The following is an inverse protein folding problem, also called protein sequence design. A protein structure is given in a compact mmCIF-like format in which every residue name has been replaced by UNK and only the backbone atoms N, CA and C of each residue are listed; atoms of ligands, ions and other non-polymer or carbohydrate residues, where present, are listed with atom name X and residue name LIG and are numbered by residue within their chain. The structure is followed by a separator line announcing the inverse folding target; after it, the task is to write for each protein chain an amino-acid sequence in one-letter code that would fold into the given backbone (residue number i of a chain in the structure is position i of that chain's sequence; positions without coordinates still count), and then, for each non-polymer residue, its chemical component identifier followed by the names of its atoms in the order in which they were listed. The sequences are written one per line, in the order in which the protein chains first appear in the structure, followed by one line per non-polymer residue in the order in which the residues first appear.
data_IF_428202485733
#
_entry.id   IF_428202485733
#
_cell.length_a   1.000
_cell.length_b   1.000
_cell.length_c   1.000
_cell.angle_alpha   90.00
_cell.angle_beta   90.00
_cell.angle_gamma   90.00
#
_symmetry.space_group_name_H-M   'P 1'
#
loop_
_entity.id
_entity.type
_entity.pdbx_description
1 polymer ?
#
# COMPACT_ATOMS: atom_id res chain seq x y z
N UNK A 1 -14.04 -28.89 10.79
CA UNK A 1 -15.15 -29.19 11.71
C UNK A 1 -16.36 -28.96 10.53
N UNK A 2 -16.62 -27.70 10.04
CA UNK A 2 -17.89 -27.04 9.22
C UNK A 2 -17.86 -27.66 8.13
N UNK A 3 -16.90 -28.59 7.01
CA UNK A 3 -17.06 -29.07 6.19
C UNK A 3 -17.99 -30.44 6.43
N UNK A 4 -17.56 -31.18 8.11
CA UNK A 4 -18.25 -32.74 8.45
C UNK A 4 -19.60 -32.56 8.42
N UNK A 5 -20.07 -31.32 9.06
CA UNK A 5 -21.71 -30.77 8.86
C UNK A 5 -22.43 -30.65 7.82
N UNK A 6 -21.30 -30.21 7.03
CA UNK A 6 -22.03 -30.40 5.65
C UNK A 6 -21.88 -31.16 4.72
N UNK A 7 -21.37 -32.48 5.19
CA UNK A 7 -21.49 -33.89 4.57
C UNK A 7 -22.83 -34.50 5.59
N UNK A 8 -22.79 -34.80 6.38
CA UNK A 8 -24.05 -35.16 7.31
C UNK A 8 -25.23 -34.34 6.72
N UNK A 9 -24.80 -33.31 6.75
CA UNK A 9 -26.12 -32.38 6.38
C UNK A 9 -26.68 -32.57 4.67
N UNK A 10 -26.13 -32.52 3.95
CA UNK A 10 -26.31 -32.98 2.73
C UNK A 10 -26.95 -34.72 2.65
N UNK A 11 -26.14 -35.55 2.66
CA UNK A 11 -26.17 -36.54 3.51
C UNK A 11 -27.81 -36.81 3.71
N UNK A 12 -27.61 -36.43 5.10
CA UNK A 12 -29.25 -36.56 5.43
C UNK A 12 -30.74 -35.82 4.69
N UNK A 13 -30.72 -34.43 3.71
CA UNK A 13 -31.10 -34.20 3.06
C UNK A 13 -31.64 -35.12 1.70
N UNK A 14 -30.43 -35.74 1.30
CA UNK A 14 -30.46 -36.89 0.25
C UNK A 14 -31.39 -38.34 0.52
N UNK A 15 -31.10 -38.80 1.93
CA UNK A 15 -32.24 -39.47 2.47
C UNK A 15 -33.48 -39.57 2.83
N UNK A 16 -33.69 -37.70 3.42
CA UNK A 16 -35.31 -37.37 3.51
C UNK A 16 -36.07 -37.74 2.11
N UNK A 17 -35.09 -36.80 0.72
CA UNK A 17 -35.42 -37.03 -0.51
C UNK A 17 -36.10 -38.53 -1.29
N UNK A 18 -34.86 -39.11 -0.70
CA UNK A 18 -34.83 -40.57 -1.11
C UNK A 18 -36.37 -41.41 -0.62
N UNK A 19 -36.68 -41.64 0.82
CA UNK A 19 -37.26 -41.73 1.49
C UNK A 19 -38.73 -41.44 0.57
N UNK A 20 -39.02 -40.03 0.15
CA UNK A 20 -39.74 -39.36 -0.48
C UNK A 20 -40.32 -40.01 -1.69
N UNK A 21 -39.15 -40.33 -2.56
CA UNK A 21 -39.42 -41.25 -3.99
C UNK A 21 -39.07 -42.73 -3.51
N UNK A 22 -39.39 -43.42 -2.82
CA UNK A 22 -39.20 -45.16 -2.01
C UNK A 22 -40.24 -45.62 -3.08
N UNK A 23 -41.20 -44.65 -2.74
CA UNK A 23 -43.20 -46.10 -3.38
C UNK A 23 -43.17 -45.50 -4.98
N UNK A 24 -42.35 -44.45 -5.80
CA UNK A 24 -42.77 -43.75 -6.58
C UNK A 24 -41.46 -44.22 -8.00
N UNK A 25 -40.32 -44.10 -7.54
CA UNK A 25 -39.39 -44.40 -8.42
C UNK A 25 -38.22 -45.49 -7.85
N UNK A 26 -37.46 -46.27 -8.97
CA UNK A 26 -36.50 -47.06 -9.18
C UNK A 26 -35.79 -46.95 -8.00
N UNK A 27 -34.84 -47.69 -7.65
CA UNK A 27 -33.66 -47.48 -6.59
C UNK A 27 -32.53 -47.05 -7.02
N UNK A 28 -32.10 -47.15 -8.55
CA UNK A 28 -30.88 -46.07 -9.11
C UNK A 28 -31.36 -44.73 -9.16
N UNK A 29 -32.57 -44.47 -8.97
CA UNK A 29 -32.57 -42.82 -9.39
C UNK A 29 -32.42 -42.19 -7.88
N UNK A 30 -32.94 -43.13 -7.00
CA UNK A 30 -32.86 -42.59 -5.45
C UNK A 30 -30.84 -42.80 -4.85
N UNK A 31 -30.28 -43.50 -5.74
CA UNK A 31 -29.04 -43.69 -5.92
C UNK A 31 -28.12 -42.19 -6.54
N UNK A 32 -28.74 -41.78 -7.41
CA UNK A 32 -28.37 -40.66 -8.19
C UNK A 32 -28.50 -39.10 -7.00
N UNK A 33 -29.78 -39.14 -6.45
CA UNK A 33 -30.09 -38.18 -5.49
C UNK A 33 -28.74 -38.13 -4.19
N UNK A 34 -28.31 -39.28 -3.93
CA UNK A 34 -27.23 -39.18 -3.27
C UNK A 34 -25.74 -39.07 -3.89
N UNK A 35 -25.88 -39.37 -4.92
CA UNK A 35 -24.62 -39.13 -5.78
C UNK A 35 -24.18 -37.19 -6.23
N UNK A 36 -25.86 -36.87 -6.27
CA UNK A 36 -25.72 -35.44 -6.17
C UNK A 36 -25.14 -34.83 -5.04
N UNK A 37 -25.87 -35.30 -3.92
CA UNK A 37 -25.21 -34.88 -2.80
C UNK A 37 -23.68 -34.98 -2.41
N UNK A 38 -23.36 -35.79 -2.69
CA UNK A 38 -21.78 -36.09 -2.97
C UNK A 38 -21.15 -35.17 -3.68
N UNK A 39 -21.67 -34.72 -4.84
CA UNK A 39 -21.19 -33.93 -6.22
C UNK A 39 -21.03 -32.25 -5.50
N UNK A 40 -22.25 -31.72 -4.72
CA UNK A 40 -22.28 -30.64 -3.97
C UNK A 40 -21.54 -30.53 -2.92
N UNK A 41 -21.15 -31.61 -2.40
CA UNK A 41 -20.20 -31.75 -1.25
C UNK A 41 -18.66 -31.29 -1.77
N UNK A 42 -18.40 -32.29 -2.82
CA UNK A 42 -17.12 -32.20 -3.68
C UNK A 42 -16.77 -30.98 -4.02
N UNK A 43 -18.06 -29.98 -4.76
CA UNK A 43 -17.40 -28.28 -4.88
C UNK A 43 -17.72 -27.71 -3.94
N UNK A 44 -17.87 -27.69 -2.81
CA UNK A 44 -18.01 -26.46 -1.56
C UNK A 44 -16.98 -27.20 -0.65
N UNK A 45 -16.69 -27.86 -0.74
CA UNK A 45 -16.09 -29.02 0.50
C UNK A 45 -14.13 -29.35 -0.30
N UNK A 46 -13.47 -29.69 0.99
CA UNK A 46 -12.49 -30.33 0.86
C UNK A 46 -12.53 -32.28 0.43
N UNK A 47 -11.06 -32.77 0.03
CA UNK A 47 -11.25 -33.54 0.10
C UNK A 47 -12.15 -34.55 1.41
N UNK A 48 -11.40 -34.35 2.58
CA UNK A 48 -11.91 -34.82 3.67
C UNK A 48 -13.62 -35.05 3.66
N UNK A 49 -14.17 -33.95 4.18
CA UNK A 49 -15.71 -33.89 3.87
C UNK A 49 -16.07 -34.63 2.65
N UNK A 50 -15.87 -34.59 1.91
CA UNK A 50 -16.20 -35.50 0.74
C UNK A 50 -16.13 -36.76 0.69
N UNK A 51 -15.11 -37.14 1.09
CA UNK A 51 -15.05 -39.02 1.19
C UNK A 51 -15.97 -39.24 2.65
N UNK A 52 -16.21 -38.57 3.53
CA UNK A 52 -17.04 -38.38 4.81
C UNK A 52 -18.55 -38.76 4.10
N UNK A 53 -18.61 -37.76 3.44
CA UNK A 53 -20.23 -37.57 2.63
C UNK A 53 -20.41 -38.96 1.73
N UNK A 54 -19.36 -39.47 1.15
CA UNK A 54 -19.37 -40.67 0.49
C UNK A 54 -19.71 -41.77 0.65
N UNK A 55 -18.90 -42.41 2.22
CA UNK A 55 -18.66 -42.65 3.29
C UNK A 55 -20.46 -43.36 3.56
N UNK A 56 -21.03 -41.81 4.54
CA UNK A 56 -22.27 -41.74 4.83
C UNK A 56 -23.46 -41.81 3.68
N UNK A 57 -23.38 -41.79 2.42
CA UNK A 57 -24.48 -42.03 1.96
C UNK A 57 -23.95 -43.02 0.97
N UNK A 58 -23.06 -43.71 1.04
CA UNK A 58 -22.89 -45.38 1.07
C UNK A 58 -24.04 -46.45 1.85
N UNK A 59 -23.50 -45.78 3.50
CA UNK A 59 -23.90 -46.41 4.67
C UNK A 59 -25.55 -46.22 4.85
N UNK A 60 -25.89 -45.12 4.31
CA UNK A 60 -27.63 -44.49 4.40
C UNK A 60 -28.19 -45.22 3.49
N UNK A 61 -27.82 -45.06 1.68
CA UNK A 61 -28.29 -45.51 0.67
C UNK A 61 -28.29 -47.01 1.55
N UNK A 62 -27.47 -48.03 1.81
CA UNK A 62 -27.36 -49.62 1.69
C UNK A 62 -28.60 -50.01 3.19
N UNK A 63 -28.28 -49.24 4.20
CA UNK A 63 -29.34 -49.85 5.24
C UNK A 63 -30.33 -49.48 5.14
N UNK A 64 -31.03 -48.28 4.01
CA UNK A 64 -32.47 -47.71 3.96
C UNK A 64 -33.28 -48.15 2.92
N UNK A 65 -32.59 -48.71 1.78
CA UNK A 65 -33.37 -48.60 0.39
C UNK A 65 -32.87 -49.99 -0.14
N UNK A 66 -31.47 -50.90 0.15
CA UNK A 66 -31.27 -51.92 -0.47
C UNK A 66 -31.59 -53.66 0.07
N UNK A 67 -32.67 -54.30 0.06
CA UNK A 67 -32.58 -55.29 0.55
C UNK A 67 -32.59 -56.25 0.83
N UNK A 68 -32.06 -56.91 1.90
CA UNK A 68 -33.14 -56.59 3.31
C UNK A 68 -32.58 -55.60 3.46
N UNK A 69 -33.74 -54.86 4.13
CA UNK A 69 -33.82 -53.22 5.23
C UNK A 69 -33.24 -53.53 6.02
N UNK A 70 -32.14 -52.98 6.61
CA UNK A 70 -31.66 -52.33 8.44
C UNK A 70 -30.82 -53.30 8.42
N UNK A 71 -30.21 -54.17 7.35
CA UNK A 71 -28.66 -54.79 7.27
C UNK A 71 -27.52 -54.46 6.45
N UNK A 72 -26.38 -54.13 6.64
CA UNK A 72 -25.35 -53.81 5.75
C UNK A 72 -24.86 -55.37 5.08
N UNK A 73 -25.44 -55.72 4.19
CA UNK A 73 -25.40 -56.79 2.98
C UNK A 73 -24.87 -56.32 1.78
N UNK A 74 -23.06 -56.45 1.77
CA UNK A 74 -22.56 -56.02 0.20
C UNK A 74 -22.25 -57.13 -0.77
N UNK A 75 -22.95 -57.73 -0.80
CA UNK A 75 -23.20 -59.21 -1.43
C UNK A 75 -23.92 -58.72 -2.87
N UNK A 76 -24.04 -57.97 -3.44
CA UNK A 76 -24.84 -57.57 -5.14
C UNK A 76 -23.70 -56.76 -5.26
N UNK A 77 -22.72 -57.32 -6.85
CA UNK A 77 -21.91 -56.50 -7.53
C UNK A 77 -21.99 -55.37 -8.04
N UNK A 78 -23.45 -55.38 -8.27
CA UNK A 78 -23.97 -53.99 -8.55
C UNK A 78 -24.03 -52.54 -7.69
N UNK A 79 -24.25 -53.12 -6.26
CA UNK A 79 -24.15 -51.91 -5.64
C UNK A 79 -22.90 -51.48 -5.25
N UNK A 80 -22.10 -52.13 -4.94
CA UNK A 80 -20.51 -51.91 -5.10
C UNK A 80 -19.74 -51.01 -5.76
N UNK A 81 -20.57 -51.51 -7.31
CA UNK A 81 -19.94 -50.52 -8.23
C UNK A 81 -20.85 -48.87 -8.02
N UNK A 82 -21.92 -49.09 -7.55
CA UNK A 82 -22.38 -47.82 -7.15
C UNK A 82 -21.41 -46.86 -6.17
N UNK A 83 -21.11 -47.55 -5.67
CA UNK A 83 -20.29 -46.78 -4.58
C UNK A 83 -18.93 -46.50 -5.10
N UNK A 84 -18.29 -47.75 -5.81
CA UNK A 84 -16.52 -46.85 -6.24
C UNK A 84 -17.04 -45.62 -7.56
N UNK A 85 -18.29 -45.88 -8.23
CA UNK A 85 -18.65 -44.38 -9.17
C UNK A 85 -18.21 -43.42 -8.21
N UNK A 86 -19.26 -43.43 -7.08
CA UNK A 86 -20.07 -42.46 -6.23
C UNK A 86 -18.21 -41.82 -5.60
N UNK A 87 -17.55 -42.66 -5.26
CA UNK A 87 -15.98 -42.04 -4.49
C UNK A 87 -15.28 -41.42 -5.78
N UNK A 88 -15.47 -42.18 -6.78
CA UNK A 88 -14.44 -41.87 -7.64
C UNK A 88 -14.98 -40.91 -8.60
N UNK A 89 -16.19 -40.27 -8.38
CA UNK A 89 -16.81 -39.12 -8.76
C UNK A 89 -16.30 -37.76 -8.42
N UNK A 90 -16.68 -37.97 -6.52
CA UNK A 90 -16.24 -37.45 -5.43
C UNK A 90 -14.71 -36.63 -5.48
N UNK A 91 -13.83 -37.79 -5.43
CA UNK A 91 -12.95 -37.57 -5.59
C UNK A 91 -12.11 -37.53 -6.48
N UNK A 92 -12.37 -36.84 -7.77
CA UNK A 92 -11.87 -36.33 -9.06
C UNK A 92 -12.76 -35.06 -8.93
N UNK A 93 -14.06 -34.83 -8.60
CA UNK A 93 -14.50 -33.30 -8.59
C UNK A 93 -13.38 -32.50 -7.53
N UNK A 94 -13.45 -33.17 -6.29
CA UNK A 94 -12.43 -32.48 -5.30
C UNK A 94 -10.99 -32.43 -5.71
N UNK A 95 -10.48 -33.39 -6.93
CA UNK A 95 -9.02 -33.12 -7.10
C UNK A 95 -8.83 -32.10 -8.32
N UNK A 96 -10.11 -32.13 -9.34
CA UNK A 96 -10.04 -31.00 -10.54
C UNK A 96 -10.47 -29.72 -9.92
N UNK A 97 -10.91 -29.26 -8.59
CA UNK A 97 -11.37 -28.37 -7.41
C UNK A 97 -9.99 -27.56 -6.74
N UNK A 98 -9.27 -28.65 -5.85
CA UNK A 98 -8.26 -28.49 -5.91
C UNK A 98 -6.87 -27.80 -6.81
N UNK A 99 -6.74 -28.59 -7.89
CA UNK A 99 -5.76 -27.95 -8.70
C UNK A 99 -6.18 -26.92 -9.67
N UNK A 100 -7.24 -26.24 -9.96
CA UNK A 100 -8.12 -25.11 -10.36
C UNK A 100 -7.78 -24.24 -9.25
N UNK A 101 -7.95 -24.45 -8.14
CA UNK A 101 -7.74 -22.97 -7.10
C UNK A 101 -6.47 -23.08 -6.91
N UNK A 102 -5.14 -23.95 -7.20
CA UNK A 102 -4.25 -23.74 -6.87
C UNK A 102 -3.21 -23.48 -8.29
N UNK A 103 -3.97 -23.27 -9.72
CA UNK A 103 -3.84 -22.68 -10.50
C UNK A 103 -3.68 -21.08 -10.56
N UNK A 104 -5.05 -20.85 -9.78
CA UNK A 104 -5.70 -19.64 -9.94
C UNK A 104 -4.82 -18.57 -8.49
N UNK A 105 -4.33 -19.44 -7.52
CA UNK A 105 -3.42 -18.96 -7.00
C UNK A 105 -2.17 -18.48 -7.15
N UNK A 106 -1.57 -19.40 -7.85
CA UNK A 106 -0.37 -18.96 -8.99
C UNK A 106 -0.44 -18.23 -9.65
N UNK A 107 -1.88 -18.24 -10.55
CA UNK A 107 -1.50 -16.67 -11.36
C UNK A 107 -1.80 -15.51 -10.62
N UNK A 108 -2.53 -15.51 -9.27
CA UNK A 108 -2.49 -14.38 -8.81
C UNK A 108 -1.03 -14.10 -7.89
N UNK A 109 -0.34 -14.61 -7.62
CA UNK A 109 0.93 -14.58 -7.28
C UNK A 109 2.05 -14.04 -8.22
N UNK A 110 2.09 -14.70 -9.40
CA UNK A 110 2.64 -14.04 -10.94
C UNK A 110 2.37 -12.53 -10.98
N UNK A 111 0.90 -12.45 -10.85
CA UNK A 111 0.28 -11.16 -11.14
C UNK A 111 1.20 -10.08 -10.17
N UNK A 112 1.13 -10.75 -9.09
CA UNK A 112 1.62 -9.71 -7.99
C UNK A 112 3.03 -9.34 -8.26
N UNK A 113 3.98 -10.17 -8.63
CA UNK A 113 5.15 -10.39 -8.91
C UNK A 113 5.31 -9.46 -9.99
N UNK A 114 4.96 -9.50 -11.32
CA UNK A 114 5.19 -8.87 -12.30
C UNK A 114 4.65 -7.38 -12.30
N UNK A 115 3.72 -6.90 -11.75
CA UNK A 115 3.04 -6.22 -11.17
C UNK A 115 4.58 -5.15 -10.09
N UNK A 116 5.00 -5.82 -9.26
CA UNK A 116 6.15 -5.15 -9.01
C UNK A 116 7.14 -5.50 -9.45
N UNK A 117 7.94 -5.67 -10.47
CA UNK A 117 8.73 -5.76 -11.36
C UNK A 117 8.47 -4.53 -12.03
N UNK A 118 7.58 -4.51 -13.03
CA UNK A 118 7.00 -3.35 -13.66
C UNK A 118 6.97 -2.24 -12.65
N UNK A 119 6.55 -1.99 -12.06
CA UNK A 119 6.67 -1.13 -11.11
C UNK A 119 8.64 -0.49 -10.82
N UNK A 120 8.82 -1.56 -10.24
CA UNK A 120 10.25 -1.16 -10.10
C UNK A 120 11.16 -1.10 -11.47
N UNK A 121 10.60 -1.26 -12.24
CA UNK A 121 11.48 -1.20 -14.03
C UNK A 121 10.93 0.52 -14.46
N UNK A 122 9.72 0.98 -14.17
CA UNK A 122 9.37 2.03 -14.44
C UNK A 122 10.58 3.10 -13.40
N UNK A 123 10.24 2.88 -12.03
CA UNK A 123 10.98 3.32 -11.40
C UNK A 123 12.49 3.93 -12.15
N UNK A 124 13.11 3.35 -12.06
CA UNK A 124 14.55 2.75 -12.38
C UNK A 124 14.39 4.30 -13.79
N UNK A 125 14.07 4.01 -14.63
CA UNK A 125 13.49 4.33 -15.94
C UNK A 125 13.28 5.99 -16.05
N UNK A 126 12.25 6.70 -14.88
CA UNK A 126 12.71 7.48 -14.65
C UNK A 126 13.55 8.54 -13.69
N UNK A 127 13.92 7.58 -12.63
CA UNK A 127 15.22 7.90 -12.41
C UNK A 127 16.58 8.21 -12.94
N UNK A 128 16.45 7.48 -14.05
CA UNK A 128 17.59 7.57 -15.07
C UNK A 128 17.14 8.88 -16.08
N UNK A 129 16.29 9.26 -16.10
CA UNK A 129 15.76 9.92 -17.26
C UNK A 129 15.73 11.37 -16.54
N UNK A 130 15.63 11.73 -15.35
CA UNK A 130 15.64 12.78 -14.20
C UNK A 130 16.97 12.86 -13.82
N UNK A 131 18.04 12.10 -13.88
CA UNK A 131 19.69 12.44 -13.59
C UNK A 131 19.80 12.73 -15.06
N UNK A 132 19.83 12.20 -16.49
CA UNK A 132 20.31 12.53 -17.16
C UNK A 132 19.77 14.12 -17.89
N UNK A 133 18.70 14.81 -17.66
CA UNK A 133 18.82 15.90 -17.70
C UNK A 133 19.63 16.75 -16.97
N UNK A 134 20.13 17.04 -15.34
CA UNK A 134 21.21 17.80 -15.31
C UNK A 134 22.73 17.10 -15.27
N UNK A 135 22.48 16.03 -15.93
CA UNK A 135 24.20 15.73 -16.53
C UNK A 135 23.95 15.80 -18.00
N UNK A 136 23.15 16.31 -19.01
CA UNK A 136 23.59 16.99 -20.26
C UNK A 136 23.78 18.20 -20.27
N UNK A 137 23.43 19.31 -19.41
CA UNK A 137 22.95 20.58 -18.78
C UNK A 137 24.63 20.68 -18.32
N UNK A 138 25.60 19.86 -17.24
CA UNK A 138 26.88 19.68 -16.93
C UNK A 138 27.62 19.58 -18.27
N UNK A 139 27.45 18.61 -19.16
CA UNK A 139 28.57 18.51 -20.24
C UNK A 139 28.05 19.50 -21.27
N UNK A 140 27.25 20.00 -21.27
CA UNK A 140 26.64 21.52 -22.37
C UNK A 140 27.56 22.46 -22.19
N UNK A 141 27.41 23.10 -20.91
CA UNK A 141 28.43 23.82 -19.76
C UNK A 141 29.94 23.69 -19.65
N UNK A 142 30.51 22.26 -19.57
CA UNK A 142 31.78 22.10 -19.39
C UNK A 142 32.35 21.45 -20.79
N UNK A 143 31.48 21.66 -21.93
CA UNK A 143 32.02 21.72 -23.08
C UNK A 143 32.11 22.93 -24.10
N UNK A 144 31.01 24.43 -23.09
CA UNK A 144 31.05 25.60 -23.75
C UNK A 144 32.65 25.97 -23.63
N UNK A 145 32.53 25.64 -22.19
CA UNK A 145 34.10 26.48 -21.00
C UNK A 145 35.40 25.96 -21.96
N UNK A 146 34.88 24.18 -22.32
CA UNK A 146 36.58 23.61 -22.66
C UNK A 146 37.11 24.25 -23.94
N UNK A 147 36.17 24.27 -25.02
CA UNK A 147 36.14 24.70 -26.56
C UNK A 147 36.34 26.38 -26.62
N UNK A 148 35.25 27.25 -25.99
CA UNK A 148 35.33 28.21 -26.14
C UNK A 148 35.88 29.39 -25.03
N UNK A 149 36.05 28.87 -23.77
CA UNK A 149 36.09 29.64 -22.76
C UNK A 149 37.20 30.42 -22.43
N UNK A 150 38.30 30.42 -23.40
CA UNK A 150 39.29 31.88 -23.52
C UNK A 150 38.52 33.11 -24.49
N UNK A 151 37.54 32.32 -25.18
CA UNK A 151 36.72 33.72 -26.27
C UNK A 151 35.75 34.11 -25.44
N UNK A 152 34.93 33.44 -24.36
CA UNK A 152 34.17 34.20 -23.57
C UNK A 152 34.50 35.55 -22.84
N UNK A 153 33.56 36.32 -22.26
CA UNK A 153 33.96 37.18 -21.18
C UNK A 153 34.14 36.22 -19.75
N UNK A 154 34.68 37.16 -18.88
CA UNK A 154 34.57 36.63 -17.60
C UNK A 154 33.41 36.41 -16.82
N UNK A 155 32.02 36.96 -17.54
CA UNK A 155 30.80 37.04 -16.73
C UNK A 155 29.83 35.69 -17.31
N UNK A 156 30.26 35.43 -18.19
CA UNK A 156 30.00 34.39 -19.12
C UNK A 156 30.21 33.32 -18.84
N UNK A 157 31.71 33.14 -18.79
CA UNK A 157 32.34 32.15 -17.64
C UNK A 157 31.91 31.35 -16.27
N UNK A 158 31.85 32.52 -15.71
CA UNK A 158 31.60 32.34 -14.22
C UNK A 158 29.94 31.77 -14.36
N UNK A 159 29.26 32.47 -15.27
CA UNK A 159 27.77 31.72 -15.29
C UNK A 159 27.23 30.36 -15.57
N UNK A 160 28.58 30.05 -16.75
CA UNK A 160 28.32 28.64 -16.76
C UNK A 160 29.21 27.70 -16.10
N UNK A 161 30.05 28.35 -15.45
CA UNK A 161 30.75 27.30 -14.23
C UNK A 161 30.01 27.11 -13.08
N UNK A 162 29.18 28.81 -12.48
CA UNK A 162 28.44 28.15 -11.55
C UNK A 162 27.14 27.63 -11.80
N UNK A 163 26.32 27.46 -13.25
CA UNK A 163 25.52 25.99 -13.84
C UNK A 163 26.10 25.26 -13.77
N UNK A 164 27.21 24.41 -13.78
CA UNK A 164 27.60 23.50 -13.33
C UNK A 164 27.83 22.94 -11.87
N UNK A 165 27.86 23.96 -10.85
CA UNK A 165 28.30 23.94 -9.79
C UNK A 165 26.70 23.58 -8.98
N UNK A 166 25.96 24.30 -9.42
CA UNK A 166 24.73 24.17 -8.96
C UNK A 166 23.90 23.17 -9.28
N UNK A 167 23.83 22.33 -10.70
CA UNK A 167 23.45 21.63 -11.22
C UNK A 167 24.16 19.94 -10.66
N UNK A 168 25.48 20.01 -10.24
CA UNK A 168 26.14 18.89 -9.64
C UNK A 168 25.83 18.62 -7.88
N UNK A 169 25.25 20.16 -7.17
CA UNK A 169 24.43 19.91 -6.02
C UNK A 169 23.05 19.41 -6.30
N UNK A 170 22.25 19.35 -7.14
CA UNK A 170 21.24 19.34 -7.39
C UNK A 170 21.23 17.51 -7.63
N UNK A 171 22.21 17.38 -8.55
CA UNK A 171 22.24 15.39 -8.88
C UNK A 171 22.63 14.94 -7.09
N UNK A 172 23.29 15.59 -6.62
CA UNK A 172 23.64 14.92 -5.13
C UNK A 172 22.35 14.84 -4.40
N UNK A 173 21.21 16.05 -4.23
CA UNK A 173 20.53 15.61 -3.74
C UNK A 173 19.49 14.98 -3.93
N UNK A 174 19.33 14.69 -5.02
CA UNK A 174 18.60 13.59 -5.95
C UNK A 174 19.14 12.44 -5.85
N UNK A 175 19.96 11.87 -5.94
CA UNK A 175 20.91 10.36 -5.15
C UNK A 175 20.23 9.83 -4.16
N UNK A 176 20.92 11.25 -3.06
CA UNK A 176 20.56 10.63 -1.48
C UNK A 176 18.74 11.04 -1.33
N UNK A 177 18.02 11.36 -2.15
CA UNK A 177 16.34 11.28 -2.30
C UNK A 177 16.50 9.91 -2.53
N UNK A 178 16.76 9.17 -3.52
CA UNK A 178 16.87 7.77 -4.40
C UNK A 178 17.28 6.73 -2.79
N UNK A 179 18.30 6.95 -2.19
CA UNK A 179 19.03 5.72 -1.26
C UNK A 179 18.49 5.99 0.13
N UNK A 180 17.80 7.37 0.56
CA UNK A 180 16.85 7.26 1.59
C UNK A 180 15.38 6.70 1.13
N UNK A 181 15.05 6.28 0.00
CA UNK A 181 13.85 5.76 -0.17
C UNK A 181 13.87 4.34 -0.50
N UNK A 182 14.76 3.76 -0.97
CA UNK A 182 15.45 2.72 -0.58
C UNK A 182 15.43 1.86 0.65
N UNK A 183 16.62 2.86 1.72
CA UNK A 183 16.34 2.91 3.16
C UNK A 183 15.16 2.80 3.79
N UNK A 184 13.80 3.49 3.52
CA UNK A 184 12.89 3.22 3.92
C UNK A 184 12.32 2.47 4.00
N UNK A 185 12.14 1.48 2.23
CA UNK A 185 11.36 0.50 1.90
C UNK A 185 11.79 -0.56 2.33
N UNK A 186 13.41 -1.05 2.77
CA UNK A 186 14.41 -1.88 3.41
C UNK A 186 13.56 -2.03 5.08
N UNK A 187 13.64 -1.44 5.65
CA UNK A 187 13.29 -1.16 6.66
C UNK A 187 14.76 -1.17 7.92
N UNK A 188 15.79 -0.51 6.66
CA UNK A 188 17.03 -0.43 7.26
C UNK A 188 16.86 0.75 8.58
N UNK A 189 15.54 1.82 8.83
CA UNK A 189 16.05 3.02 9.38
C UNK A 189 15.78 2.04 10.63
N UNK A 190 16.43 2.91 12.02
CA UNK A 190 16.66 2.73 13.55
C UNK A 190 15.99 4.54 13.58
N UNK A 191 14.34 4.42 14.07
CA UNK A 191 13.82 5.78 14.73
C UNK A 191 14.99 6.35 16.21
N UNK A 192 15.41 7.22 15.95
CA UNK A 192 16.00 7.88 17.43
C UNK A 192 15.22 8.88 17.72
N UNK A 193 14.17 8.21 18.31
CA UNK A 193 12.87 9.06 19.29
C UNK A 193 13.39 10.03 20.25
N UNK A 194 13.16 11.12 20.65
CA UNK A 194 13.13 11.64 21.54
C UNK A 194 12.37 12.65 21.67
N UNK A 195 11.72 13.44 22.82
CA UNK A 195 11.45 14.77 22.93
C UNK A 195 11.51 15.94 22.33
N UNK A 196 10.82 16.26 21.39
CA UNK A 196 11.10 17.58 20.39
C UNK A 196 9.63 18.57 20.67
N UNK A 197 9.75 19.81 20.04
CA UNK A 197 9.09 20.66 20.09
C UNK A 197 8.60 20.90 18.60
N UNK A 198 7.71 20.87 18.27
CA UNK A 198 7.01 21.03 16.73
C UNK A 198 7.54 22.75 16.11
N UNK A 199 7.52 23.74 17.28
CA UNK A 199 8.21 25.29 16.90
C UNK A 199 9.42 25.13 16.86
N UNK A 200 10.17 24.25 17.32
CA UNK A 200 11.73 24.16 17.32
C UNK A 200 11.89 23.42 15.79
N UNK A 201 11.61 22.33 15.34
CA UNK A 201 11.84 21.74 13.97
C UNK A 201 11.00 22.87 13.04
N UNK A 202 9.96 23.42 13.14
CA UNK A 202 9.75 24.40 12.09
C UNK A 202 10.02 25.62 11.80
N UNK A 203 10.91 25.96 13.11
CA UNK A 203 12.35 26.67 12.78
C UNK A 203 13.26 26.52 12.30
N UNK A 204 14.25 25.19 12.33
CA UNK A 204 14.89 24.78 11.61
C UNK A 204 15.14 24.83 10.39
N UNK A 205 13.67 24.35 9.82
CA UNK A 205 13.29 24.10 8.46
C UNK A 205 13.20 25.22 7.81
N UNK A 206 12.48 26.30 8.23
CA UNK A 206 12.27 27.55 7.73
C UNK A 206 13.80 28.32 7.52
N UNK A 207 14.56 28.18 8.61
CA UNK A 207 16.15 28.57 8.27
C UNK A 207 16.94 28.42 7.64
N UNK A 208 16.78 26.81 7.20
CA UNK A 208 17.29 26.48 6.17
C UNK A 208 16.76 26.66 4.71
N UNK A 209 15.48 26.82 4.69
CA UNK A 209 14.47 27.52 3.31
C UNK A 209 15.12 29.08 3.26
N UNK A 210 15.33 29.71 3.91
CA UNK A 210 14.89 31.07 4.03
C UNK A 210 15.37 31.65 2.56
N UNK A 211 16.65 31.73 1.87
CA UNK A 211 16.99 31.59 0.75
C UNK A 211 15.82 31.69 -0.52
N UNK A 212 15.04 30.08 -0.06
CA UNK A 212 14.23 29.13 -1.41
C UNK A 212 12.57 30.68 -1.00
N UNK A 213 12.71 30.76 0.34
CA UNK A 213 11.56 31.66 0.85
C UNK A 213 11.69 33.07 0.53
N UNK A 214 12.28 33.69 0.40
CA UNK A 214 12.61 35.26 -0.39
C UNK A 214 11.46 35.78 -1.27
N UNK A 215 10.65 34.76 -1.98
CA UNK A 215 9.80 34.73 -2.98
C UNK A 215 8.38 34.85 -2.46
N UNK A 216 8.44 33.63 -1.63
CA UNK A 216 7.13 33.85 -0.76
C UNK A 216 7.14 34.59 0.60
N UNK A 217 5.44 34.49 0.86
CA UNK A 217 5.34 34.65 2.25
C UNK A 217 4.97 33.63 2.86
N UNK A 218 5.62 33.08 3.74
CA UNK A 218 5.53 31.58 4.72
C UNK A 218 4.79 32.51 5.99
N UNK A 219 3.29 31.82 6.77
CA UNK A 219 2.99 31.90 7.71
C UNK A 219 3.20 30.60 8.64
N UNK A 220 3.26 31.24 9.82
CA UNK A 220 3.39 29.98 10.73
C UNK A 220 2.55 30.37 11.74
N UNK A 221 1.84 29.35 12.12
CA UNK A 221 0.08 29.58 13.15
C UNK A 221 0.58 28.62 13.79
N UNK A 222 1.06 27.95 14.17
CA UNK A 222 1.40 26.68 15.28
C UNK A 222 0.34 27.48 16.89
N UNK A 223 -0.21 26.32 17.50
CA UNK A 223 -1.24 26.43 18.50
C UNK A 223 -0.03 26.66 19.56
N UNK A 224 -0.09 27.33 20.73
CA UNK A 224 0.95 27.70 21.85
C UNK A 224 0.64 26.81 22.79
N UNK A 225 -0.31 25.75 22.71
CA UNK A 225 -0.14 24.42 23.74
C UNK A 225 0.16 23.27 23.21
N UNK A 226 0.48 23.57 22.36
CA UNK A 226 1.12 21.90 21.55
C UNK A 226 2.34 21.38 22.70
N UNK A 227 1.72 19.82 22.83
CA UNK A 227 2.62 19.03 23.78
C UNK A 227 4.12 18.78 22.90
N UNK A 228 5.07 18.41 24.07
CA UNK A 228 6.63 18.07 22.95
C UNK A 228 6.08 16.64 22.53
N UNK A 229 6.05 16.36 21.08
CA UNK A 229 6.53 14.71 20.54
C UNK A 229 7.40 14.23 20.72
N UNK A 230 7.36 13.04 20.52
CA UNK A 230 8.51 11.76 20.72
C UNK A 230 8.58 11.36 19.44
N UNK A 231 9.54 12.17 19.08
CA UNK A 231 9.53 11.95 17.28
C UNK A 231 11.39 11.85 17.18
N UNK A 232 11.81 11.30 15.54
CA UNK A 232 13.07 11.85 15.29
C UNK A 232 12.84 12.58 14.41
N UNK A 233 13.74 14.07 15.41
CA UNK A 233 13.59 15.46 14.91
C UNK A 233 14.03 15.10 12.98
N UNK A 234 14.93 14.76 12.83
CA UNK A 234 16.13 14.69 11.76
C UNK A 234 14.86 14.53 10.22
N UNK A 235 14.28 13.15 10.69
CA UNK A 235 13.03 13.01 10.24
C UNK A 235 11.49 13.64 9.89
N UNK A 236 12.02 14.05 10.86
CA UNK A 236 10.37 15.43 10.78
C UNK A 236 10.35 16.59 9.86
N UNK A 237 11.78 17.11 10.60
CA UNK A 237 12.54 18.19 9.66
C UNK A 237 12.63 18.23 7.98
N UNK A 238 12.45 16.49 7.54
CA UNK A 238 12.73 16.34 6.28
C UNK A 238 11.19 16.42 5.82
N UNK A 239 10.61 15.64 6.28
CA UNK A 239 9.19 15.55 6.12
C UNK A 239 8.82 16.48 5.62
N UNK A 240 8.95 17.53 6.76
CA UNK A 240 8.27 19.13 6.42
C UNK A 240 8.91 19.71 5.61
N UNK A 241 10.59 20.06 4.78
CA UNK A 241 11.51 20.56 4.36
C UNK A 241 10.91 19.88 3.12
N UNK A 242 9.95 18.67 3.01
CA UNK A 242 9.53 17.77 0.98
C UNK A 242 8.39 18.86 1.45
N UNK A 243 7.43 18.51 2.27
CA UNK A 243 5.94 19.46 1.94
C UNK A 243 6.35 20.95 1.60
N UNK A 244 7.49 21.58 2.56
CA UNK A 244 7.40 22.90 2.17
C UNK A 244 7.65 23.35 0.85
N UNK A 245 8.79 22.74 0.26
CA UNK A 245 9.84 22.53 -0.79
C UNK A 245 8.84 22.50 -1.97
N UNK A 246 8.00 21.56 -1.82
CA UNK A 246 6.80 21.00 -2.74
C UNK A 246 5.72 22.51 -3.08
N UNK A 247 5.14 22.80 -1.93
CA UNK A 247 4.35 24.27 -1.54
C UNK A 247 5.22 25.36 -2.64
N UNK A 248 6.32 25.61 -2.45
CA UNK A 248 7.62 26.72 -2.85
C UNK A 248 7.66 26.59 -4.35
N UNK A 249 7.59 25.26 -4.83
CA UNK A 249 7.70 25.10 -6.32
C UNK A 249 6.54 25.38 -7.23
N UNK A 250 5.10 24.56 -6.89
CA UNK A 250 3.88 24.48 -7.32
C UNK A 250 2.62 26.02 -7.02
N UNK A 251 3.30 26.83 -6.34
CA UNK A 251 2.47 28.09 -5.95
C UNK A 251 3.28 29.61 -6.83
N UNK A 252 2.63 30.03 -7.33
CA UNK A 252 3.29 30.96 -7.82
C UNK A 252 4.43 32.12 -7.06
N UNK A 253 5.07 32.95 -6.85
CA UNK A 253 5.73 33.83 -6.40
C UNK A 253 4.55 34.99 -5.77
N UNK A 254 5.08 35.52 -4.66
CA UNK A 254 4.12 36.57 -3.72
C UNK A 254 2.86 35.72 -2.90
N UNK A 255 2.39 34.89 -3.54
CA UNK A 255 1.76 33.53 -2.81
C UNK A 255 2.05 33.58 -1.24
N UNK A 256 0.95 32.81 -0.52
CA UNK A 256 1.19 32.73 0.91
C UNK A 256 1.67 31.45 1.19
N UNK A 257 2.29 30.61 1.84
CA UNK A 257 2.34 29.23 2.27
C UNK A 257 1.97 29.25 3.85
N UNK A 258 1.12 28.74 4.53
CA UNK A 258 0.66 28.62 5.85
C UNK A 258 1.04 27.42 6.64
N UNK A 259 1.81 27.09 7.56
CA UNK A 259 2.55 26.47 8.22
C UNK A 259 1.63 26.00 9.38
N UNK A 260 0.30 24.88 9.66
CA UNK A 260 -0.11 25.05 10.80
C UNK A 260 0.24 23.94 11.79
N UNK A 261 0.11 24.31 13.07
CA UNK A 261 -0.09 22.99 14.20
C UNK A 261 -1.34 22.98 15.06
N UNK A 262 -1.97 21.84 15.00
CA UNK A 262 -3.24 21.92 16.04
C UNK A 262 -2.90 20.52 16.52
N UNK A 263 -3.42 20.38 17.97
CA UNK A 263 -3.87 19.29 18.94
C UNK A 263 -4.96 18.78 18.28
N UNK A 264 -5.26 17.72 18.44
CA UNK A 264 -6.50 17.03 17.90
C UNK A 264 -7.10 15.98 18.39
N UNK A 265 -7.32 16.09 20.02
CA UNK A 265 -7.76 14.69 20.51
C UNK A 265 -6.28 14.27 21.06
N UNK A 266 -5.42 12.56 20.47
CA UNK A 266 -4.15 12.33 20.45
C UNK A 266 -3.33 12.58 19.81
N UNK A 267 -3.40 13.00 18.71
CA UNK A 267 -2.64 13.55 17.90
C UNK A 267 -2.41 14.91 17.60
N UNK A 268 -1.05 15.43 16.98
CA UNK A 268 -1.27 16.80 16.61
C UNK A 268 -1.15 16.90 14.84
N UNK A 269 -2.12 17.44 14.43
CA UNK A 269 -2.34 17.66 12.60
C UNK A 269 -1.15 18.74 12.31
N UNK A 270 -0.40 18.41 11.62
CA UNK A 270 0.76 19.46 11.07
C UNK A 270 0.10 19.81 9.34
N UNK A 271 -0.06 21.14 9.18
CA UNK A 271 -0.42 21.22 7.80
C UNK A 271 0.28 22.23 6.95
N UNK A 272 0.41 21.73 5.93
CA UNK A 272 1.32 22.78 4.62
C UNK A 272 0.51 22.95 3.82
N UNK A 273 -0.10 24.41 4.09
CA UNK A 273 -1.22 25.03 2.61
C UNK A 273 -1.00 25.99 2.15
N UNK A 274 -1.22 26.12 0.75
CA UNK A 274 -0.58 26.36 -0.53
C UNK A 274 -1.93 26.96 -1.30
N UNK A 275 -1.62 27.85 -1.38
CA UNK A 275 -2.88 28.77 -2.40
C UNK A 275 -2.59 29.03 -3.58
N UNK A 276 -1.99 27.91 -4.16
CA UNK A 276 -1.69 27.67 -5.41
C UNK A 276 -2.84 27.30 -6.22
N UNK A 277 -3.07 26.99 -7.60
CA UNK A 277 -4.18 26.75 -9.06
C UNK A 277 -4.66 25.70 -8.08
N UNK A 278 -4.38 24.19 -7.61
CA UNK A 278 -5.04 23.50 -6.74
C UNK A 278 -4.86 21.97 -7.70
N UNK A 279 -5.23 20.88 -7.14
CA UNK A 279 -5.31 20.07 -8.17
C UNK A 279 -6.63 19.72 -8.29
N UNK A 280 -7.08 18.31 -9.52
CA UNK A 280 -8.21 17.73 -9.65
C UNK A 280 -8.28 16.63 -8.72
N UNK A 281 -9.75 16.14 -8.17
CA UNK A 281 -9.53 15.35 -7.26
C UNK A 281 -9.05 13.88 -7.54
N UNK A 282 -8.87 13.46 -8.55
CA UNK A 282 -8.21 12.39 -8.73
C UNK A 282 -7.02 11.97 -9.55
N UNK A 283 -6.24 13.12 -8.56
CA UNK A 283 -4.66 13.31 -8.58
C UNK A 283 -4.45 13.78 -7.57
N UNK A 284 -4.81 13.96 -6.41
CA UNK A 284 -5.57 14.22 -4.53
C UNK A 284 -5.33 13.35 -4.16
N UNK A 285 -5.33 12.05 -4.64
CA UNK A 285 -5.56 10.47 -4.11
C UNK A 285 -4.11 9.82 -4.51
N UNK A 286 -3.35 9.94 -5.45
CA UNK A 286 -2.68 9.38 -6.50
C UNK A 286 -1.56 10.27 -5.81
N UNK A 287 -1.41 11.85 -5.07
CA UNK A 287 -0.42 12.77 -5.23
C UNK A 287 0.64 12.08 -3.89
N UNK A 288 0.58 11.06 -3.05
CA UNK A 288 1.52 10.05 -2.39
C UNK A 288 2.13 8.76 -3.30
N UNK A 289 1.19 8.12 -4.06
CA UNK A 289 1.67 6.76 -5.11
C UNK A 289 3.31 7.84 -4.97
N UNK A 290 4.78 6.86 -5.54
CA UNK A 290 5.83 6.64 -5.41
C UNK A 290 5.93 7.42 -7.23
N UNK A 291 6.82 8.10 -7.40
CA UNK A 291 6.56 8.70 -8.79
C UNK A 291 5.70 9.02 -9.34
N UNK A 292 4.52 9.75 -8.66
CA UNK A 292 3.31 10.16 -9.49
C UNK A 292 3.59 12.06 -9.57
N UNK A 293 3.61 11.89 -11.11
CA UNK A 293 3.60 13.34 -11.46
C UNK A 293 2.36 13.94 -11.95
N UNK A 294 2.02 14.99 -11.37
CA UNK A 294 0.82 15.94 -11.94
C UNK A 294 1.76 16.40 -13.20
N UNK A 295 0.59 16.09 -14.14
CA UNK A 295 1.24 16.86 -16.35
C UNK A 295 0.57 17.94 -16.06
N UNK A 296 1.63 18.73 -15.00
CA UNK A 296 1.43 20.20 -15.54
C UNK A 296 2.17 20.68 -16.86
N UNK A 297 2.05 21.07 -17.70
CA UNK A 297 2.68 21.50 -18.61
C UNK A 297 3.66 22.65 -18.18
N UNK A 298 5.00 22.64 -18.49
CA UNK A 298 6.23 23.40 -18.28
C UNK A 298 7.08 22.48 -17.16
N UNK A 299 7.93 22.00 -17.40
CA UNK A 299 9.77 22.31 -17.21
C UNK A 299 10.36 22.31 -16.02
N UNK A 300 9.53 21.75 -14.74
CA UNK A 300 9.67 21.60 -13.08
C UNK A 300 9.55 20.50 -12.74
N UNK A 301 9.43 19.34 -13.22
CA UNK A 301 8.71 17.69 -12.46
C UNK A 301 9.98 17.91 -11.96
N UNK A 302 9.99 17.44 -10.08
CA UNK A 302 10.71 16.79 -9.14
C UNK A 302 10.16 15.27 -9.75
N UNK A 303 11.33 14.38 -9.18
CA UNK A 303 10.98 13.11 -9.11
C UNK A 303 10.07 12.13 -8.60
N UNK A 304 8.93 12.93 -8.06
CA UNK A 304 8.01 12.76 -7.61
C UNK A 304 8.27 11.59 -5.97
N UNK A 305 9.00 11.79 -5.75
CA UNK A 305 9.97 11.34 -4.41
C UNK A 305 9.55 11.57 -3.32
N UNK A 306 9.42 13.07 -3.01
CA UNK A 306 9.30 14.08 -1.74
C UNK A 306 7.94 13.34 -1.29
N UNK A 307 7.17 13.59 -1.56
CA UNK A 307 5.58 12.79 -1.22
C UNK A 307 5.71 11.64 -0.80
N UNK A 308 6.35 11.23 -1.42
CA UNK A 308 6.06 9.09 -1.06
C UNK A 308 7.17 9.25 0.29
N UNK A 309 8.48 10.10 0.33
CA UNK A 309 8.81 9.93 1.35
C UNK A 309 8.67 10.44 2.98
N UNK A 310 7.99 11.52 3.03
CA UNK A 310 7.28 12.32 3.87
C UNK A 310 6.48 11.26 4.03
N UNK A 311 5.11 10.52 2.99
CA UNK A 311 4.50 9.33 3.84
C UNK A 311 4.82 8.43 4.52
N UNK A 312 6.25 7.69 3.82
CA UNK A 312 6.65 7.02 4.72
C UNK A 312 7.55 7.25 5.89
N UNK A 313 8.12 8.42 6.01
CA UNK A 313 8.75 8.98 7.63
C UNK A 313 7.36 8.79 8.39
N UNK A 314 6.29 9.47 7.97
CA UNK A 314 4.78 9.89 8.75
C UNK A 314 4.62 8.58 9.14
N UNK A 315 4.38 7.47 8.28
CA UNK A 315 3.93 5.95 8.60
C UNK A 315 4.81 5.26 10.11
N UNK A 316 5.92 5.53 9.60
CA UNK A 316 7.36 5.13 10.54
C UNK A 316 6.55 6.17 12.15
N UNK A 317 6.80 6.91 12.23
CA UNK A 317 5.87 7.62 13.55
C UNK A 317 4.74 7.11 13.74
N UNK A 318 3.57 6.17 12.78
CA UNK A 318 2.84 5.88 13.59
C UNK A 318 1.81 7.00 12.66
N UNK A 319 1.71 8.08 12.00
CA UNK A 319 1.12 8.93 11.93
C UNK A 319 0.55 8.70 10.11
N UNK A 320 -0.60 9.13 10.12
CA UNK A 320 -1.08 9.31 8.68
C UNK A 320 -0.85 10.62 7.57
N UNK A 321 -1.14 10.71 6.66
CA UNK A 321 -0.19 12.15 5.44
C UNK A 321 -1.62 11.43 4.53
N UNK A 322 -2.53 13.01 4.60
CA UNK A 322 -3.59 13.05 3.50
C UNK A 322 -3.19 14.47 2.59
N UNK A 323 -3.41 14.91 1.67
CA UNK A 323 -3.91 15.91 0.96
C UNK A 323 -5.76 16.26 0.45
N UNK A 324 -5.78 17.90 0.72
CA UNK A 324 -7.64 17.99 0.64
C UNK A 324 -7.68 19.69 -0.03
N UNK A 325 -8.75 19.73 -0.60
CA UNK A 325 -8.49 21.27 -1.06
C UNK A 325 -8.87 22.13 -0.31
N UNK A 326 -8.54 23.51 -0.53
CA UNK A 326 -8.73 24.56 0.58
C UNK A 326 -10.11 25.47 0.04
N UNK A 327 -10.90 25.53 0.84
CA UNK A 327 -12.01 26.75 0.44
C UNK A 327 -11.40 28.00 -0.47
N UNK A 328 -11.36 28.51 -1.21
CA UNK A 328 -10.71 29.38 -2.26
C UNK A 328 -9.55 29.16 -3.39
N UNK A 329 -9.23 27.92 -3.22
CA UNK A 329 -8.33 27.27 -4.39
C UNK A 329 -7.04 27.14 -3.29
N UNK A 330 -6.03 26.44 -3.88
CA UNK A 330 -5.03 25.84 -2.73
C UNK A 330 -5.30 24.39 -2.98
N UNK A 331 -4.18 24.28 -2.10
CA UNK A 331 -4.06 22.42 -1.69
C UNK A 331 -3.30 22.75 -0.24
N UNK A 332 -3.90 21.60 0.74
CA UNK A 332 -3.45 21.54 2.10
C UNK A 332 -2.43 20.28 2.51
N UNK A 333 -1.75 20.19 2.65
CA UNK A 333 -1.04 18.89 2.62
C UNK A 333 -0.83 18.49 4.57
N UNK A 334 -1.59 17.58 4.90
CA UNK A 334 -1.48 17.45 6.08
C UNK A 334 -0.62 15.84 6.58
N UNK A 335 -0.39 15.96 8.01
CA UNK A 335 0.18 14.70 8.53
C UNK A 335 -0.15 14.82 10.48
N UNK A 336 -0.35 13.74 10.66
CA UNK A 336 -0.58 13.58 12.31
C UNK A 336 0.86 13.09 12.75
N UNK A 337 1.23 13.54 14.10
CA UNK A 337 2.00 12.69 14.98
C UNK A 337 0.93 12.14 16.24
N UNK A 338 1.49 11.20 16.84
CA UNK A 338 0.82 11.09 17.92
C UNK A 338 1.42 11.62 18.74
N UNK A 339 1.04 11.65 20.17
CA UNK A 339 1.16 11.98 21.06
C UNK A 339 1.03 11.30 22.11
N UNK A 340 2.52 10.71 22.61
CA UNK A 340 2.91 10.06 23.55
C UNK A 340 3.12 10.49 24.70
N UNK A 341 2.22 10.19 25.82
CA UNK A 341 2.56 10.63 27.16
C UNK A 341 3.59 11.32 27.71
N UNK A 342 3.82 12.48 27.95
CA UNK A 342 5.32 13.09 28.15
C UNK A 342 5.05 12.00 29.54
N UNK A 343 7.04 11.56 30.03
CA UNK A 343 7.31 11.50 31.59
C UNK A 343 7.30 12.78 32.45
N UNK A 344 6.47 12.29 33.19
CA UNK A 344 6.15 13.17 34.68
C UNK A 344 7.93 13.46 34.51
N UNK A 345 7.83 15.11 35.27
CA UNK A 345 8.93 15.42 35.93
C UNK A 345 9.21 14.74 36.82
N UNK A 346 10.27 14.39 37.25
CA UNK A 346 10.67 13.71 38.93
C UNK A 346 10.33 14.44 39.86
N UNK A 347 9.59 14.39 40.44
CA UNK A 347 9.48 15.54 41.86
C UNK A 347 10.35 16.52 42.40
N UNK A 348 11.37 15.97 42.74
CA UNK A 348 12.51 16.64 43.33
C UNK A 348 13.08 18.03 43.20
N UNK A 349 12.62 18.80 42.19
CA UNK A 349 13.51 20.21 42.14
C UNK A 349 12.38 20.95 42.96
N UNK A 350 11.15 21.47 43.42
CA UNK A 350 10.05 22.06 43.89
C UNK A 350 10.52 22.59 45.39
N UNK A 351 11.53 21.76 46.05
CA UNK A 351 11.99 22.00 47.41
C UNK A 351 13.03 22.40 47.32
N UNK A 352 13.70 23.78 47.29
CA UNK A 352 15.00 24.14 47.56
C UNK A 352 15.07 26.00 47.79
#
# INVERSE_FOLDING_TARGET
MKGYAWALAATAAATLAGLAMRERFDLVNIAMVYLLAVVVVALRESRGPTVAATVLSVAAFDILFVPPLGTFTVDDAQYLLTFAIMLAVGLIISGLKEKARRQAKAQAELGLAAETERIRSALLASISHDLRTPLAVMSGASSSLAERGERMSADERNALARSVFDQAREMSAQVDKVLQMTRLETGAITLERDWQSLGDIAGAVLRRLTDRVASHRIVVDLAPDLPLLRVDAALIDQALSNLVENALRHTPPGTVVQLRGRRIGEEVVVSVEDFGPGLPDAEIERLFEKFHHVASEGATAGMGLGLSICRAIVRLHGGRVWAERIAGGGLAFRFTLPIEPEPSLPTELATR
#
